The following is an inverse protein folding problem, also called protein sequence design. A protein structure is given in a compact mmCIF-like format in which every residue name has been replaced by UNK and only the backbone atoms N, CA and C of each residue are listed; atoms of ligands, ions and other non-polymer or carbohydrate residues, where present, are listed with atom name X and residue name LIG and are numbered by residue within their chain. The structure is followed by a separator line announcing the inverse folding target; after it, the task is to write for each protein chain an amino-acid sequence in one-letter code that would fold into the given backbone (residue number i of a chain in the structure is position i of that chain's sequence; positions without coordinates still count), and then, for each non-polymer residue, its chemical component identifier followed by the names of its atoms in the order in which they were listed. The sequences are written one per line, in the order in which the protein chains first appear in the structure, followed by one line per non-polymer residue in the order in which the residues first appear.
data_IF_763194194436
#
_entry.id   IF_763194194436
#
_cell.length_a   1.000
_cell.length_b   1.000
_cell.length_c   1.000
_cell.angle_alpha   90.00
_cell.angle_beta   90.00
_cell.angle_gamma   90.00
#
_symmetry.space_group_name_H-M   'P 1'
#
loop_
_entity.id
_entity.type
_entity.pdbx_description
1 polymer ?
#
# COMPACT_ATOMS: atom_id res chain seq x y z
N UNK A 1 -2.30 -14.20 -13.69
CA UNK A 1 -0.83 -13.73 -13.17
C UNK A 1 -0.89 -13.46 -12.14
N UNK A 2 -0.87 -13.41 -10.63
CA UNK A 2 -0.82 -13.02 -9.70
C UNK A 2 0.87 -12.34 -9.51
N UNK A 3 0.45 -10.94 -9.02
CA UNK A 3 1.53 -10.14 -9.18
C UNK A 3 2.35 -10.68 -7.70
N UNK A 4 3.80 -11.05 -8.04
CA UNK A 4 4.91 -11.42 -7.07
C UNK A 4 5.77 -9.82 -5.79
N UNK A 5 4.98 -10.41 -4.57
CA UNK A 5 5.81 -9.13 -3.73
C UNK A 5 7.45 -9.54 -4.13
N UNK A 6 7.94 -8.49 -4.29
CA UNK A 6 9.37 -8.27 -4.55
C UNK A 6 10.57 -7.98 -3.38
N UNK A 7 9.52 -6.45 -3.01
CA UNK A 7 10.48 -6.33 -1.56
C UNK A 7 8.88 -5.75 -0.87
N UNK A 8 8.93 -5.25 0.27
CA UNK A 8 7.74 -4.64 1.53
C UNK A 8 8.85 -4.14 2.58
N UNK A 9 7.95 -2.85 3.14
CA UNK A 9 8.33 -1.99 4.04
C UNK A 9 6.99 -1.74 4.78
N UNK A 10 6.85 -2.37 6.36
CA UNK A 10 5.96 -1.48 6.91
C UNK A 10 6.16 -1.32 8.24
N UNK A 11 5.28 -0.71 8.78
CA UNK A 11 5.01 -0.39 10.85
C UNK A 11 5.04 -2.04 11.30
N UNK A 12 5.60 -2.15 11.75
CA UNK A 12 5.65 -3.39 13.11
C UNK A 12 4.46 -3.88 13.95
N UNK A 13 3.44 -2.89 13.87
CA UNK A 13 1.85 -3.02 13.91
C UNK A 13 0.93 -3.46 12.64
N UNK A 14 1.57 -3.48 11.84
CA UNK A 14 0.59 -3.97 10.89
C UNK A 14 1.01 -5.74 10.28
N UNK A 15 0.05 -6.06 9.97
CA UNK A 15 0.34 -7.45 9.71
C UNK A 15 0.34 -7.86 8.17
N UNK A 16 1.30 -8.87 7.94
CA UNK A 16 1.77 -9.10 6.65
C UNK A 16 0.68 -9.11 5.69
N UNK A 17 -0.07 -9.87 6.55
CA UNK A 17 -1.32 -10.72 5.74
C UNK A 17 -2.45 -9.46 4.93
N UNK A 18 -2.40 -8.34 6.10
CA UNK A 18 -3.40 -6.87 5.64
C UNK A 18 -2.48 -6.62 4.65
N UNK A 19 -0.98 -6.51 4.66
CA UNK A 19 -0.05 -5.76 3.66
C UNK A 19 -0.48 -6.09 1.86
N UNK A 20 -0.30 -8.00 2.52
CA UNK A 20 -0.70 -8.56 0.77
C UNK A 20 -1.80 -8.64 0.47
N UNK A 21 -2.97 -8.22 1.06
CA UNK A 21 -3.73 -8.31 0.52
C UNK A 21 -4.73 -7.20 0.10
N UNK A 22 -4.07 -5.84 0.71
CA UNK A 22 -4.45 -4.13 0.22
C UNK A 22 -3.41 -4.14 -0.73
N UNK A 23 -1.87 -4.62 -0.98
CA UNK A 23 -1.21 -4.92 -2.15
C UNK A 23 -1.92 -5.65 -3.64
N UNK A 24 -2.51 -6.59 -3.43
CA UNK A 24 -3.27 -7.31 -4.39
C UNK A 24 -4.76 -6.77 -4.51
N UNK A 25 -5.09 -6.26 -4.00
CA UNK A 25 -6.31 -4.86 -4.34
C UNK A 25 -5.66 -4.07 -5.41
N UNK A 26 -4.86 -3.23 -4.91
CA UNK A 26 -4.32 -2.34 -5.55
C UNK A 26 -3.58 -2.77 -7.03
N UNK A 27 -3.30 -3.92 -7.02
CA UNK A 27 -2.58 -4.53 -8.28
C UNK A 27 -3.52 -4.98 -9.14
N UNK A 28 -4.85 -5.45 -8.71
CA UNK A 28 -5.85 -6.06 -9.32
C UNK A 28 -6.89 -4.67 -10.04
N UNK A 29 -6.95 -3.46 -9.19
CA UNK A 29 -7.72 -2.24 -9.92
C UNK A 29 -6.44 -1.74 -10.94
N UNK A 30 -5.70 -1.35 -10.76
CA UNK A 30 -4.46 -1.27 -11.76
C UNK A 30 -4.20 -1.85 -13.21
N UNK A 31 -5.00 -3.20 -12.89
CA UNK A 31 -4.51 -3.86 -14.27
C UNK A 31 -6.27 -3.69 -14.61
N UNK A 32 -7.01 -3.68 -13.62
CA UNK A 32 -8.74 -3.23 -14.63
C UNK A 32 -8.79 -2.04 -15.17
N UNK A 33 -7.94 -0.90 -14.77
CA UNK A 33 -7.52 0.15 -15.36
C UNK A 33 -7.03 0.73 -16.30
N UNK A 34 -6.29 -0.20 -16.42
CA UNK A 34 -4.79 -0.41 -17.75
C UNK A 34 -5.68 -1.27 -18.86
N UNK A 35 -6.47 -2.23 -18.32
CA UNK A 35 -7.50 -2.91 -19.72
C UNK A 35 -8.44 -1.96 -20.61
N UNK A 36 -8.80 -1.11 -18.90
CA UNK A 36 -10.09 -0.42 -19.91
C UNK A 36 -9.81 0.89 -20.48
N UNK A 37 -8.66 1.53 -19.89
CA UNK A 37 -7.69 2.72 -20.74
C UNK A 37 -8.11 1.96 -22.14
N UNK A 38 -7.00 0.91 -22.17
CA UNK A 38 -6.64 0.68 -23.68
C UNK A 38 -7.79 0.50 -24.22
N UNK A 39 -8.75 -0.76 -24.27
CA UNK A 39 -9.90 -0.70 -25.18
C UNK A 39 -11.02 1.01 -25.07
N UNK A 40 -10.86 1.79 -24.68
CA UNK A 40 -10.83 3.13 -24.51
C UNK A 40 -10.18 3.97 -25.69
N UNK A 41 -8.74 3.77 -25.92
CA UNK A 41 -8.03 4.16 -26.52
C UNK A 41 -7.03 5.72 -26.09
N UNK A 42 -7.12 5.16 -24.77
CA UNK A 42 -6.61 6.70 -23.60
C UNK A 42 -5.52 5.90 -23.35
N UNK A 43 -3.91 7.04 -23.27
CA UNK A 43 -3.19 6.77 -22.57
C UNK A 43 -3.36 6.15 -21.21
N UNK A 44 -2.56 4.81 -20.72
CA UNK A 44 -2.44 4.32 -19.42
C UNK A 44 -1.69 5.57 -18.21
N UNK A 45 -2.91 5.10 -16.83
CA UNK A 45 -3.02 6.44 -16.27
C UNK A 45 -1.12 6.11 -15.19
N UNK A 46 -0.15 7.31 -15.44
CA UNK A 46 1.19 7.30 -14.69
C UNK A 46 1.46 6.60 -12.88
N UNK A 47 -0.20 7.30 -12.59
CA UNK A 47 -0.39 6.49 -11.42
C UNK A 47 -1.88 6.40 -10.71
N UNK A 48 -2.10 5.67 -9.89
CA UNK A 48 -3.65 5.87 -9.51
C UNK A 48 -3.53 5.57 -8.09
N UNK A 49 -4.88 6.35 -7.62
CA UNK A 49 -4.92 6.50 -5.85
C UNK A 49 -6.25 5.90 -5.88
N UNK A 50 -6.88 4.89 -4.88
CA UNK A 50 -7.86 4.47 -3.95
C UNK A 50 -7.92 5.10 -2.92
N UNK A 51 -9.14 6.02 -2.41
CA UNK A 51 -9.22 6.89 -1.20
C UNK A 51 -10.27 5.54 -0.63
N UNK A 52 -9.89 5.55 0.05
CA UNK A 52 -11.13 4.71 1.51
C UNK A 52 -11.25 5.21 2.44
N UNK A 53 -12.21 5.63 3.48
CA UNK A 53 -12.68 6.19 4.95
C UNK A 53 -11.01 6.53 5.65
N UNK A 54 -10.41 5.02 5.58
CA UNK A 54 -9.26 5.33 6.59
C UNK A 54 -7.88 4.78 5.74
N UNK A 55 -7.52 4.78 4.49
CA UNK A 55 -6.40 4.08 3.50
C UNK A 55 -6.72 4.62 2.43
N UNK A 56 -5.23 5.09 2.26
CA UNK A 56 -5.23 5.40 0.90
C UNK A 56 -4.54 4.79 -0.27
N UNK A 57 -4.22 4.13 -1.26
CA UNK A 57 -3.63 3.00 -2.07
C UNK A 57 -2.93 3.78 -2.90
N UNK A 58 -1.90 3.80 -3.38
CA UNK A 58 -1.51 4.67 -4.41
C UNK A 58 -0.72 3.31 -5.22
N UNK A 59 -0.37 3.20 -6.59
CA UNK A 59 0.09 2.26 -7.55
C UNK A 59 0.52 3.09 -8.62
N UNK A 60 1.87 2.54 -8.54
CA UNK A 60 2.38 3.52 -9.73
C UNK A 60 3.57 2.84 -10.45
N UNK A 61 4.35 3.13 -11.89
CA UNK A 61 5.02 2.05 -12.55
C UNK A 61 6.19 2.56 -11.63
N UNK A 62 7.50 2.12 -11.66
CA UNK A 62 8.98 2.71 -11.57
C UNK A 62 9.41 1.79 -12.14
N UNK A 63 10.22 1.97 -14.01
CA UNK A 63 10.79 1.36 -14.81
C UNK A 63 10.03 -0.40 -14.58
N UNK A 64 10.36 -1.60 -14.74
CA UNK A 64 9.78 -2.31 -14.85
C UNK A 64 8.94 -3.18 -13.60
N UNK A 65 9.02 -2.77 -12.71
CA UNK A 65 8.11 -2.47 -11.16
C UNK A 65 7.04 -2.02 -11.26
N UNK A 66 6.12 -2.58 -10.38
CA UNK A 66 4.73 -1.70 -9.99
C UNK A 66 4.91 -1.29 -8.72
N UNK A 67 4.84 -0.21 -7.76
CA UNK A 67 5.06 0.50 -6.41
C UNK A 67 3.41 0.26 -6.13
N UNK A 68 3.53 -0.07 -5.22
CA UNK A 68 2.15 0.03 -3.96
C UNK A 68 2.22 0.39 -3.02
N UNK A 69 1.76 2.13 -2.62
CA UNK A 69 2.12 2.31 -1.52
C UNK A 69 0.73 2.65 -0.33
N UNK A 70 0.90 2.14 1.05
CA UNK A 70 -0.20 2.02 1.61
C UNK A 70 -0.47 3.29 2.30
N UNK A 71 -1.29 4.23 2.56
CA UNK A 71 -1.04 5.08 3.36
C UNK A 71 -2.79 5.15 4.08
N UNK A 72 -2.34 4.93 5.88
CA UNK A 72 -3.16 4.83 6.88
C UNK A 72 -3.34 5.86 7.69
N UNK A 73 -4.40 6.43 7.90
CA UNK A 73 -4.81 7.65 8.78
C UNK A 73 -4.41 7.20 9.74
N UNK A 74 -3.62 7.47 10.32
CA UNK A 74 -3.10 6.81 12.10
C UNK A 74 -4.02 8.04 13.32
N UNK A 75 -4.88 7.42 13.51
CA UNK A 75 -5.84 7.39 14.27
C UNK A 75 -5.58 8.20 15.78
N UNK A 76 -3.99 7.30 16.31
CA UNK A 76 -3.11 7.44 17.17
C UNK A 76 -1.99 7.81 17.16
N UNK A 77 -0.57 8.60 17.46
CA UNK A 77 0.44 8.08 17.30
C UNK A 77 0.80 6.95 18.08
N UNK A 78 2.11 6.41 17.16
CA UNK A 78 2.88 5.46 17.88
C UNK A 78 3.24 5.74 19.40
N UNK A 79 2.86 5.06 20.44
CA UNK A 79 3.09 5.29 21.56
C UNK A 79 4.81 4.90 21.76
N UNK A 80 5.34 6.26 21.61
CA UNK A 80 7.22 6.27 21.57
C UNK A 80 7.01 5.64 23.10
N UNK A 81 7.25 4.20 23.59
CA UNK A 81 7.99 4.12 24.95
C UNK A 81 9.54 5.10 24.83
N UNK A 82 9.72 6.09 25.61
CA UNK A 82 11.53 6.40 25.95
C UNK A 82 12.28 5.58 27.11
N UNK A 83 13.12 5.06 26.54
CA UNK A 83 14.03 4.17 26.81
C UNK A 83 13.82 4.42 28.79
N UNK A 84 13.47 5.27 29.59
CA UNK A 84 13.02 5.30 31.13
C UNK A 84 11.78 4.43 31.49
N UNK A 85 10.91 4.41 30.60
CA UNK A 85 9.72 3.91 30.96
C UNK A 85 9.70 2.30 30.81
N UNK A 86 10.80 1.70 30.49
CA UNK A 86 10.85 0.22 30.26
C UNK A 86 11.27 -0.14 31.57
N UNK A 87 12.49 0.91 32.47
CA UNK A 87 12.53 0.31 33.49
C UNK A 87 12.32 0.34 35.07
N UNK A 88 10.81 1.24 34.64
CA UNK A 88 9.73 1.33 35.84
C UNK A 88 8.53 0.51 36.01
N UNK A 89 9.20 -0.74 35.13
CA UNK A 89 7.70 -1.72 34.80
C UNK A 89 8.47 -3.14 34.64
N UNK A 90 9.92 -3.38 35.24
CA UNK A 90 10.18 -4.47 35.40
C UNK A 90 10.78 -4.74 35.97
#
# INVERSE_FOLDING_TARGET
MDGRVIDYSAPMNMSYSLLREAAKLGYDIFRMTLLITKELEYDPPRELSIKTDRYEITVFNRGNRLVIAIFAEVLEPPKTYSVNEAMVNA
#
